data_IF_420339667984
#
_entry.id   IF_420339667984
#
_cell.length_a   1.000
_cell.length_b   1.000
_cell.length_c   1.000
_cell.angle_alpha   90.00
_cell.angle_beta   90.00
_cell.angle_gamma   90.00
#
_symmetry.space_group_name_H-M   'P 1'
#
loop_
_entity.id
_entity.type
_entity.pdbx_description
1 polymer ?
#
# COMPACT_ATOMS: atom_id res chain seq x y z
N UNK A 1 -31.47 1.96 3.10
CA UNK A 1 -30.32 1.33 3.21
C UNK A 1 -28.91 1.76 2.25
N UNK A 2 -28.34 1.61 2.91
CA UNK A 2 -27.00 2.53 1.99
C UNK A 2 -27.20 1.65 0.98
N UNK A 3 -27.10 2.88 -0.32
CA UNK A 3 -26.99 2.20 -1.65
C UNK A 3 -25.88 1.37 -2.09
N UNK A 4 -26.37 -0.06 -2.32
CA UNK A 4 -25.93 -1.11 -2.72
C UNK A 4 -25.19 -1.02 -4.09
N UNK A 5 -24.07 -1.11 -4.67
CA UNK A 5 -23.45 -0.83 -5.43
C UNK A 5 -24.17 -2.28 -6.34
N UNK A 6 -24.80 -1.60 -7.43
CA UNK A 6 -25.33 -2.74 -8.57
C UNK A 6 -24.11 -3.79 -9.11
N UNK A 7 -24.78 -5.10 -9.07
CA UNK A 7 -24.18 -6.29 -8.99
C UNK A 7 -23.85 -6.28 -10.60
N UNK A 8 -22.58 -6.66 -11.14
CA UNK A 8 -22.44 -6.97 -12.63
C UNK A 8 -23.37 -8.00 -13.21
N UNK A 9 -23.52 -8.01 -14.04
CA UNK A 9 -24.78 -8.82 -14.83
C UNK A 9 -23.29 -10.48 -14.83
N UNK A 10 -22.56 -10.44 -14.98
CA UNK A 10 -21.39 -11.58 -14.98
C UNK A 10 -21.39 -12.53 -13.34
N UNK A 11 -21.98 -11.64 -12.49
CA UNK A 11 -22.17 -11.90 -11.10
C UNK A 11 -23.00 -12.17 -10.47
N UNK A 12 -24.06 -12.34 -11.65
CA UNK A 12 -25.71 -12.60 -11.37
C UNK A 12 -25.87 -14.13 -10.89
N UNK A 13 -25.11 -14.80 -11.73
CA UNK A 13 -25.08 -16.30 -11.05
C UNK A 13 -24.41 -16.53 -9.72
N UNK A 14 -23.93 -15.42 -8.77
CA UNK A 14 -23.40 -15.75 -7.79
C UNK A 14 -24.34 -15.88 -6.74
N UNK A 15 -24.01 -16.33 -5.59
CA UNK A 15 -24.90 -16.30 -4.22
C UNK A 15 -24.91 -14.91 -3.80
N UNK A 16 -25.81 -14.44 -3.38
CA UNK A 16 -25.63 -12.61 -2.56
C UNK A 16 -25.82 -12.53 -1.22
N UNK A 17 -25.34 -11.99 -0.80
CA UNK A 17 -25.47 -11.35 1.50
C UNK A 17 -25.27 -9.73 1.36
N UNK A 18 -25.98 -9.03 1.88
CA UNK A 18 -26.13 -7.65 2.11
C UNK A 18 -26.02 -7.10 0.75
N UNK A 19 -26.87 -7.60 -0.25
CA UNK A 19 -26.56 -6.84 -1.27
C UNK A 19 -25.25 -6.69 -2.22
N UNK A 20 -24.51 -7.52 -1.61
CA UNK A 20 -23.71 -8.11 -2.51
C UNK A 20 -23.26 -9.67 -3.11
N UNK A 21 -22.49 -9.69 -4.21
CA UNK A 21 -22.29 -10.84 -4.42
C UNK A 21 -21.21 -11.13 -3.75
N UNK A 22 -21.47 -12.69 -3.57
CA UNK A 22 -20.21 -13.77 -2.40
C UNK A 22 -19.31 -14.04 -3.53
N UNK A 23 -17.70 -14.06 -3.71
CA UNK A 23 -16.86 -14.37 -4.87
C UNK A 23 -16.76 -16.01 -4.17
N UNK A 24 -16.28 -16.66 -5.58
CA UNK A 24 -16.20 -17.87 -5.21
C UNK A 24 -15.42 -18.35 -4.02
N UNK A 25 -14.32 -18.00 -4.13
CA UNK A 25 -12.71 -17.95 -3.31
C UNK A 25 -13.24 -17.78 -2.23
N UNK A 26 -14.74 -17.11 -1.28
CA UNK A 26 -15.08 -16.74 0.08
C UNK A 26 -15.27 -17.96 0.82
N UNK A 27 -14.84 -18.36 1.58
CA UNK A 27 -15.49 -19.72 2.52
C UNK A 27 -16.62 -19.44 3.22
N UNK A 28 -17.20 -20.39 3.14
CA UNK A 28 -18.76 -20.31 4.24
C UNK A 28 -19.13 -21.71 5.02
N UNK A 29 -20.00 -21.66 5.12
CA UNK A 29 -20.71 -22.64 6.20
C UNK A 29 -21.22 -23.47 5.62
N UNK A 30 -21.59 -24.48 6.41
CA UNK A 30 -21.86 -25.85 5.83
C UNK A 30 -23.62 -25.32 5.53
N UNK A 31 -24.50 -24.31 6.03
CA UNK A 31 -25.56 -24.18 5.97
C UNK A 31 -25.47 -22.42 4.78
N UNK A 32 -24.61 -22.32 3.57
CA UNK A 32 -24.17 -21.53 3.20
C UNK A 32 -23.60 -19.83 3.22
N UNK A 33 -23.62 -19.49 4.52
CA UNK A 33 -23.53 -18.43 4.73
C UNK A 33 -22.09 -17.83 5.17
N UNK A 34 -21.55 -16.39 4.00
CA UNK A 34 -20.21 -16.31 3.70
C UNK A 34 -19.21 -15.86 5.00
N UNK A 35 -18.08 -16.70 5.49
CA UNK A 35 -17.56 -16.00 5.97
C UNK A 35 -16.49 -14.63 5.95
N UNK A 36 -16.70 -13.52 5.40
CA UNK A 36 -15.84 -12.58 4.81
C UNK A 36 -14.53 -12.49 5.59
N UNK A 37 -13.85 -12.38 5.21
CA UNK A 37 -12.38 -12.34 5.42
C UNK A 37 -11.81 -13.53 5.23
N UNK A 38 -12.75 -14.41 5.55
CA UNK A 38 -11.52 -15.48 5.02
C UNK A 38 -12.16 -16.71 4.18
N UNK A 39 -11.15 -16.96 3.31
CA UNK A 39 -11.11 -17.92 2.28
C UNK A 39 -11.15 -19.20 2.28
N UNK A 40 -11.75 -19.83 1.66
CA UNK A 40 -12.08 -21.58 0.98
C UNK A 40 -10.83 -22.11 1.08
N UNK A 41 -10.02 -22.70 1.46
CA UNK A 41 -8.88 -23.53 1.21
C UNK A 41 -9.00 -24.35 0.07
N UNK A 42 -9.82 -24.86 -0.20
CA UNK A 42 -10.37 -25.58 -1.47
C UNK A 42 -10.69 -24.96 -2.83
N UNK A 43 -11.47 -24.29 -2.63
CA UNK A 43 -11.85 -23.24 -3.63
C UNK A 43 -10.34 -22.26 -4.11
N UNK A 44 -9.85 -22.09 -3.27
CA UNK A 44 -8.43 -21.20 -2.99
C UNK A 44 -7.38 -22.38 -4.32
N UNK A 45 -7.07 -23.06 -3.90
CA UNK A 45 -6.55 -24.12 -4.86
C UNK A 45 -6.86 -24.48 -5.78
N UNK A 46 -8.74 -24.66 -6.00
CA UNK A 46 -9.28 -24.63 -7.02
C UNK A 46 -8.83 -23.47 -8.07
N UNK A 47 -9.11 -22.58 -7.76
CA UNK A 47 -8.76 -20.79 -8.24
C UNK A 47 -7.38 -20.97 -8.93
N UNK A 48 -6.53 -21.62 -8.21
CA UNK A 48 -4.73 -20.86 -8.27
C UNK A 48 -4.25 -22.14 -9.38
N UNK A 49 -4.61 -23.56 -8.98
CA UNK A 49 -4.49 -24.41 -10.36
C UNK A 49 -4.95 -24.54 -11.42
N UNK A 50 -6.57 -24.03 -11.69
CA UNK A 50 -7.06 -24.09 -12.43
C UNK A 50 -7.21 -22.71 -13.19
N UNK A 51 -6.59 -21.53 -12.64
CA UNK A 51 -6.28 -20.16 -13.22
C UNK A 51 -7.89 -19.60 -13.25
N UNK A 52 -8.63 -19.64 -12.29
CA UNK A 52 -10.05 -19.60 -12.31
C UNK A 52 -10.01 -18.00 -11.81
N UNK A 53 -11.15 -17.35 -11.89
CA UNK A 53 -11.00 -16.05 -11.36
C UNK A 53 -11.41 -16.02 -9.71
N UNK A 54 -10.93 -16.09 -8.90
CA UNK A 54 -11.14 -15.65 -7.38
C UNK A 54 -12.68 -15.28 -6.90
N UNK A 55 -13.23 -14.24 -7.87
CA UNK A 55 -14.67 -13.81 -7.64
C UNK A 55 -15.71 -14.69 -8.47
N UNK A 56 -15.58 -14.77 -9.60
CA UNK A 56 -16.80 -15.15 -10.31
C UNK A 56 -16.42 -16.79 -10.65
N UNK A 57 -15.36 -16.98 -10.91
CA UNK A 57 -15.09 -19.01 -11.07
C UNK A 57 -15.15 -18.96 -12.15
N UNK A 58 -15.41 -18.60 -13.35
CA UNK A 58 -14.66 -18.42 -14.73
C UNK A 58 -13.44 -18.24 -14.97
N UNK A 59 -12.68 -18.57 -15.91
CA UNK A 59 -11.21 -18.90 -16.55
C UNK A 59 -10.76 -18.13 -16.80
N UNK A 60 -9.13 -17.41 -15.96
CA UNK A 60 -8.76 -15.87 -16.22
C UNK A 60 -8.16 -16.24 -17.64
N UNK A 61 -7.63 -17.00 -18.91
CA UNK A 61 -7.20 -17.33 -19.54
C UNK A 61 -8.39 -16.90 -20.91
N UNK A 62 -9.41 -16.53 -20.73
CA UNK A 62 -10.73 -15.78 -21.44
C UNK A 62 -10.03 -14.42 -21.63
N UNK A 63 -9.34 -13.35 -20.76
CA UNK A 63 -9.20 -12.10 -21.20
C UNK A 63 -7.63 -12.21 -21.21
N UNK A 64 -6.68 -11.14 -21.88
CA UNK A 64 -5.09 -11.06 -21.66
C UNK A 64 -4.51 -10.59 -20.96
N UNK A 65 -5.41 -9.62 -19.53
CA UNK A 65 -5.03 -9.04 -18.21
C UNK A 65 -5.72 -9.70 -17.69
N UNK A 66 -5.21 -9.70 -16.14
CA UNK A 66 -5.50 -10.21 -14.70
C UNK A 66 -5.65 -9.12 -13.89
N UNK A 67 -6.20 -8.70 -12.69
CA UNK A 67 -5.87 -8.08 -11.85
C UNK A 67 -5.94 -8.83 -10.33
N UNK A 68 -4.49 -8.95 -9.82
CA UNK A 68 -4.44 -9.00 -8.46
C UNK A 68 -4.50 -8.03 -7.88
N UNK A 69 -5.28 -8.28 -6.38
CA UNK A 69 -5.78 -7.40 -5.31
C UNK A 69 -4.65 -7.82 -4.28
N UNK A 70 -3.93 -7.05 -3.55
CA UNK A 70 -2.82 -7.16 -3.05
C UNK A 70 -2.67 -5.99 -1.79
N UNK A 71 -2.30 -6.47 -0.71
CA UNK A 71 -1.43 -5.76 0.50
C UNK A 71 -0.05 -5.40 0.43
N UNK A 72 0.06 -4.13 0.93
CA UNK A 72 1.84 -4.20 0.88
C UNK A 72 2.55 -4.98 1.42
N UNK A 73 1.75 -5.87 2.81
CA UNK A 73 2.62 -7.11 3.08
C UNK A 73 3.13 -8.65 2.18
N UNK A 74 1.68 -8.36 1.31
CA UNK A 74 2.15 -9.52 0.42
C UNK A 74 3.13 -9.25 -0.44
N UNK A 75 3.04 -8.12 -1.50
CA UNK A 75 4.04 -7.92 -2.25
C UNK A 75 5.37 -7.68 -1.23
N UNK A 76 5.94 -7.70 -0.05
CA UNK A 76 7.31 -7.71 0.35
C UNK A 76 7.17 -9.33 0.75
N UNK A 77 6.70 -9.89 0.45
CA UNK A 77 6.82 -11.53 1.01
C UNK A 77 6.70 -11.92 -0.68
N UNK A 78 6.39 -11.21 -1.49
CA UNK A 78 6.41 -11.56 -2.85
C UNK A 78 5.52 -12.75 -3.26
N UNK A 79 4.23 -13.01 -2.91
CA UNK A 79 3.30 -13.77 -2.72
C UNK A 79 1.73 -12.99 -2.12
N UNK A 80 0.73 -13.01 -3.07
CA UNK A 80 -0.59 -12.74 -2.70
C UNK A 80 -1.85 -14.29 -2.33
N UNK A 81 -1.89 -14.30 -1.51
CA UNK A 81 -2.99 -15.18 -0.97
C UNK A 81 -3.91 -15.61 -1.53
N UNK A 82 -4.74 -14.04 -2.29
CA UNK A 82 -5.65 -14.57 -2.77
C UNK A 82 -5.72 -14.34 -4.30
N UNK A 83 -6.39 -15.18 -5.07
CA UNK A 83 -6.22 -15.66 -6.55
C UNK A 83 -6.69 -14.23 -7.34
N UNK A 84 -6.15 -14.60 -9.11
CA UNK A 84 -6.06 -13.58 -9.79
C UNK A 84 -7.97 -13.62 -9.92
N UNK A 85 -8.34 -12.12 -10.51
CA UNK A 85 -9.08 -11.69 -10.90
C UNK A 85 -9.43 -11.22 -12.59
N UNK A 86 -10.75 -11.27 -12.59
CA UNK A 86 -10.95 -10.29 -13.94
C UNK A 86 -11.10 -8.87 -13.87
N UNK A 87 -10.41 -7.89 -14.63
CA UNK A 87 -11.15 -6.23 -14.22
C UNK A 87 -11.95 -5.95 -14.05
N UNK A 88 -13.31 -6.41 -14.75
CA UNK A 88 -14.85 -6.15 -14.11
C UNK A 88 -14.90 -6.60 -12.63
N UNK A 89 -14.64 -7.69 -12.17
CA UNK A 89 -14.63 -8.45 -11.11
C UNK A 89 -13.70 -7.64 -10.08
N UNK A 90 -12.46 -7.53 -10.28
CA UNK A 90 -11.84 -6.80 -9.42
C UNK A 90 -12.23 -4.88 -9.22
N UNK A 91 -12.85 -4.55 -10.46
CA UNK A 91 -13.44 -3.13 -9.89
C UNK A 91 -14.99 -3.08 -9.57
N UNK A 92 -15.53 -4.17 -9.26
CA UNK A 92 -16.73 -4.65 -8.82
C UNK A 92 -16.05 -4.62 -6.74
N UNK A 93 -15.27 -5.60 -6.91
CA UNK A 93 -14.86 -5.59 -5.73
C UNK A 93 -14.20 -4.35 -5.12
N UNK A 94 -13.81 -3.45 -6.02
CA UNK A 94 -13.04 -2.19 -5.14
C UNK A 94 -14.37 -0.88 -4.60
N UNK A 95 -15.48 -1.11 -5.21
CA UNK A 95 -16.85 -0.70 -4.59
C UNK A 95 -17.41 -1.06 -3.81
N UNK A 96 -17.22 -2.65 -3.95
CA UNK A 96 -18.84 -3.20 -2.88
C UNK A 96 -17.96 -3.47 -1.89
N UNK A 97 -16.52 -4.40 -1.86
CA UNK A 97 -15.65 -4.83 -0.46
C UNK A 97 -15.60 -3.63 0.52
N UNK A 98 -16.36 -3.68 1.73
CA UNK A 98 -16.21 -2.18 2.33
C UNK A 98 -14.74 -2.04 3.00
N UNK A 99 -13.76 -3.06 3.32
CA UNK A 99 -12.47 -2.99 3.64
C UNK A 99 -12.00 -2.40 2.63
N UNK A 100 -11.75 -2.83 0.90
CA UNK A 100 -10.94 -2.18 0.06
C UNK A 100 -11.39 -1.00 -0.48
N UNK A 101 -12.85 -0.52 -0.41
CA UNK A 101 -13.21 0.51 -0.63
C UNK A 101 -13.24 1.95 0.45
N UNK A 102 -12.30 1.71 1.47
CA UNK A 102 -12.45 2.03 2.84
C UNK A 102 -13.65 2.40 3.81
N UNK A 103 -14.51 2.29 3.95
CA UNK A 103 -15.73 2.15 4.63
C UNK A 103 -15.48 1.68 6.02
N UNK A 104 -14.25 0.56 5.96
CA UNK A 104 -13.91 0.05 7.53
C UNK A 104 -12.69 0.74 7.23
N UNK A 105 -11.89 1.50 8.97
CA UNK A 105 -10.96 1.56 8.64
C UNK A 105 -10.05 1.03 9.75
N UNK A 106 -10.83 -0.38 10.29
CA UNK A 106 -9.88 -1.26 11.12
C UNK A 106 -10.16 -2.39 10.74
N UNK A 107 -9.19 -4.03 10.70
CA UNK A 107 -9.79 -5.18 9.97
C UNK A 107 -10.15 -5.58 12.01
N UNK A 108 -11.52 -6.43 11.88
CA UNK A 108 -12.11 -7.16 13.29
C UNK A 108 -10.97 -6.90 14.18
N UNK A 109 -11.18 -6.74 15.46
CA UNK A 109 -10.43 -7.17 16.81
C UNK A 109 -10.24 -8.35 17.06
N UNK A 110 -11.34 -8.93 17.29
CA UNK A 110 -10.94 -10.60 17.51
C UNK A 110 -11.60 -11.67 16.39
N UNK A 111 -11.01 -12.03 15.14
CA UNK A 111 -11.31 -13.26 14.17
C UNK A 111 -11.96 -14.00 14.90
N UNK A 112 -11.87 -14.11 15.86
CA UNK A 112 -12.24 -15.78 16.74
C UNK A 112 -13.17 -15.94 17.35
N UNK A 113 -13.88 -14.72 17.67
CA UNK A 113 -15.06 -14.14 18.51
C UNK A 113 -16.58 -15.04 18.02
N UNK A 114 -16.45 -15.36 16.83
CA UNK A 114 -17.08 -16.28 15.78
C UNK A 114 -17.58 -17.36 16.91
N UNK A 115 -18.77 -18.16 17.23
CA UNK A 115 -19.05 -18.76 17.40
C UNK A 115 -18.39 -20.13 16.68
N UNK A 116 -17.54 -21.50 17.39
CA UNK A 116 -17.11 -22.28 16.83
C UNK A 116 -18.29 -22.81 15.63
N UNK A 117 -18.14 -22.72 14.45
CA UNK A 117 -19.30 -23.45 13.73
C UNK A 117 -19.31 -25.14 14.73
N UNK A 118 -21.00 -24.85 14.76
CA UNK A 118 -21.00 -26.47 15.53
C UNK A 118 -21.32 -27.38 14.38
N UNK A 119 -21.31 -27.32 13.61
CA UNK A 119 -22.26 -28.45 12.40
C UNK A 119 -20.59 -29.55 11.89
N UNK A 120 -20.42 -30.33 11.73
CA UNK A 120 -19.52 -31.39 11.68
C UNK A 120 -18.83 -31.84 10.36
N UNK A 121 -19.61 -31.32 9.37
CA UNK A 121 -19.15 -31.19 8.15
C UNK A 121 -19.04 -30.00 7.49
N UNK A 122 -19.16 -28.95 8.49
CA UNK A 122 -18.57 -27.57 8.21
C UNK A 122 -16.92 -27.45 7.84
N UNK A 123 -16.48 -27.49 6.50
CA UNK A 123 -15.60 -26.98 6.26
C UNK A 123 -14.27 -25.45 7.14
N UNK A 124 -15.58 -24.82 6.95
CA UNK A 124 -15.34 -23.43 8.48
C UNK A 124 -14.43 -24.19 9.74
N UNK A 125 -14.63 -25.12 10.13
CA UNK A 125 -13.91 -25.46 10.97
C UNK A 125 -12.53 -26.01 11.05
N UNK A 126 -12.13 -25.90 10.12
CA UNK A 126 -10.44 -26.20 9.49
C UNK A 126 -10.00 -25.28 10.97
N UNK A 127 -9.19 -25.84 11.85
CA UNK A 127 -8.62 -25.50 12.98
C UNK A 127 -7.49 -24.41 12.87
N UNK A 128 -6.84 -23.61 12.03
CA UNK A 128 -5.87 -22.92 11.61
C UNK A 128 -6.30 -21.34 12.63
N UNK A 129 -5.56 -21.13 13.27
CA UNK A 129 -4.90 -19.60 13.10
C UNK A 129 -4.10 -19.29 12.04
N UNK A 130 -4.97 -19.39 10.85
CA UNK A 130 -4.35 -18.08 10.00
C UNK A 130 -3.58 -17.55 10.24
N UNK A 131 -2.21 -17.40 10.76
CA UNK A 131 -1.21 -16.55 10.99
C UNK A 131 -1.48 -14.79 10.53
N UNK A 132 -1.66 -15.06 9.55
CA UNK A 132 -2.29 -13.83 8.61
C UNK A 132 -3.74 -13.22 9.50
N UNK A 133 -4.41 -13.68 9.69
CA UNK A 133 -5.99 -13.31 10.19
C UNK A 133 -5.47 -12.65 11.41
N UNK A 134 -4.72 -13.43 13.04
CA UNK A 134 -4.54 -12.74 13.92
C UNK A 134 -3.29 -12.04 13.78
N UNK A 135 -2.40 -11.78 12.90
CA UNK A 135 -1.67 -11.11 12.42
C UNK A 135 -2.29 -9.91 12.02
N UNK A 136 -3.28 -9.33 11.75
CA UNK A 136 -3.92 -8.30 11.24
C UNK A 136 -5.17 -7.90 12.54
N UNK A 137 -5.66 -8.72 13.42
CA UNK A 137 -6.43 -8.39 14.30
C UNK A 137 -6.28 -6.82 15.22
N UNK A 138 -7.53 -5.99 15.09
CA UNK A 138 -7.38 -4.75 15.36
C UNK A 138 -6.71 -4.06 14.70
N UNK A 139 -5.46 -4.59 13.60
CA UNK A 139 -5.31 -3.49 13.05
C UNK A 139 -5.92 -2.48 12.04
N UNK A 140 -4.93 -1.09 11.50
CA UNK A 140 -5.63 -0.10 10.90
C UNK A 140 -5.91 -0.89 9.26
N UNK A 141 -6.78 -0.41 8.27
CA UNK A 141 -7.19 -1.16 7.69
C UNK A 141 -5.91 -0.69 6.37
N UNK A 142 -5.19 -2.02 5.50
CA UNK A 142 -4.31 -1.88 4.55
C UNK A 142 -4.45 -1.24 3.57
N UNK A 143 -3.56 0.15 2.98
CA UNK A 143 -3.83 0.38 1.57
C UNK A 143 -3.75 -0.44 0.07
N UNK A 144 -5.26 -1.09 -0.04
CA UNK A 144 -4.71 -2.34 -0.74
C UNK A 144 -4.35 -1.54 -2.16
N UNK A 145 -3.61 -2.53 -3.09
CA UNK A 145 -3.24 -2.52 -4.54
C UNK A 145 -3.62 -3.24 -5.32
N UNK A 146 -4.13 -2.37 -6.56
CA UNK A 146 -4.43 -3.18 -7.86
C UNK A 146 -3.09 -3.51 -8.60
N UNK A 147 -2.78 -4.43 -9.12
CA UNK A 147 -1.33 -5.49 -9.72
C UNK A 147 -2.41 -5.94 -10.98
N UNK A 148 -2.24 -4.86 -11.86
CA UNK A 148 -2.41 -5.27 -13.49
C UNK A 148 -1.23 -6.15 -14.04
N UNK A 149 -1.53 -7.77 -14.67
CA UNK A 149 -0.79 -8.67 -14.89
C UNK A 149 -1.22 -8.95 -16.40
N UNK A 150 -0.68 -8.77 -17.33
CA UNK A 150 -0.76 -10.21 -18.26
C UNK A 150 -1.00 -11.74 -17.97
N UNK A 151 -1.59 -12.34 -18.26
CA UNK A 151 -2.35 -13.74 -18.44
C UNK A 151 -0.85 -14.53 -18.09
N UNK A 152 0.15 -14.09 -19.21
CA UNK A 152 1.13 -15.46 -19.84
C UNK A 152 2.32 -14.79 -18.64
N UNK A 153 1.80 -13.82 -17.72
CA UNK A 153 2.78 -13.82 -16.50
C UNK A 153 1.96 -14.32 -14.90
N UNK A 154 0.68 -14.87 -15.18
CA UNK A 154 0.12 -15.28 -13.91
C UNK A 154 0.60 -16.34 -13.44
N UNK A 155 2.08 -16.77 -12.32
CA UNK A 155 2.06 -17.50 -11.68
C UNK A 155 1.93 -18.04 -10.27
N UNK A 156 2.01 -19.00 -9.70
CA UNK A 156 1.81 -19.57 -8.48
C UNK A 156 3.19 -19.95 -8.11
N UNK A 157 3.31 -19.84 -6.43
CA UNK A 157 4.36 -20.45 -6.18
C UNK A 157 3.72 -20.69 -4.45
N UNK A 158 3.94 -21.99 -3.97
CA UNK A 158 3.58 -22.82 -2.75
C UNK A 158 5.32 -22.09 -1.91
N UNK A 159 4.85 -21.17 -0.42
CA UNK A 159 5.75 -21.49 0.32
C UNK A 159 5.38 -22.90 1.70
N UNK A 160 6.29 -23.56 1.15
CA UNK A 160 6.99 -24.75 2.43
C UNK A 160 7.97 -24.56 2.83
N UNK A 161 8.27 -24.66 4.17
CA UNK A 161 7.61 -26.53 4.69
C UNK A 161 6.17 -25.92 5.99
N UNK A 162 6.06 -24.65 6.81
CA UNK A 162 4.93 -25.43 7.78
C UNK A 162 3.30 -24.97 7.71
N UNK A 163 3.60 -24.63 6.24
CA UNK A 163 2.02 -24.39 6.02
C UNK A 163 2.10 -24.40 4.30
N UNK A 164 1.23 -25.16 3.56
CA UNK A 164 0.88 -25.37 2.15
C UNK A 164 0.23 -24.45 1.67
N UNK A 165 0.69 -22.96 1.61
CA UNK A 165 0.42 -21.98 1.23
C UNK A 165 0.33 -21.73 0.23
N UNK A 166 -0.56 -21.68 -0.78
CA UNK A 166 0.05 -21.63 -2.30
C UNK A 166 -0.68 -19.95 -2.82
N UNK A 167 -0.50 -19.31 -3.30
CA UNK A 167 -0.29 -17.36 -3.55
C UNK A 167 0.13 -17.68 -5.20
N UNK A 168 -0.79 -16.31 -5.33
CA UNK A 168 -0.03 -15.42 -6.26
C UNK A 168 1.36 -14.96 -6.82
N UNK A 169 2.27 -15.17 -7.36
CA UNK A 169 3.44 -14.58 -7.00
C UNK A 169 3.62 -13.06 -7.50
N UNK A 170 4.05 -12.27 -6.47
CA UNK A 170 4.47 -10.81 -7.19
C UNK A 170 5.74 -10.33 -6.55
N UNK A 171 6.58 -11.05 -7.47
CA UNK A 171 8.31 -10.82 -7.05
C UNK A 171 8.79 -9.66 -7.57
N UNK A 172 9.54 -8.83 -7.06
CA UNK A 172 10.17 -7.48 -7.57
C UNK A 172 10.10 -8.00 -9.66
N UNK A 173 10.59 -8.50 -10.14
CA UNK A 173 10.26 -8.97 -11.64
C UNK A 173 9.50 -8.75 -12.38
N UNK A 174 8.40 -9.57 -11.47
CA UNK A 174 6.86 -9.86 -12.27
C UNK A 174 5.97 -8.11 -11.33
N UNK A 175 6.55 -7.35 -10.40
CA UNK A 175 5.78 -6.33 -10.55
C UNK A 175 6.75 -5.13 -11.50
N UNK A 176 7.78 -5.44 -11.95
CA UNK A 176 8.51 -4.47 -12.90
C UNK A 176 7.87 -4.74 -14.59
N UNK A 177 7.34 -6.11 -14.69
CA UNK A 177 6.46 -6.55 -15.60
C UNK A 177 4.69 -5.88 -15.56
N UNK A 178 4.63 -5.56 -14.45
CA UNK A 178 3.61 -5.25 -14.36
C UNK A 178 3.26 -4.12 -15.20
N UNK A 179 1.67 -3.98 -15.80
CA UNK A 179 0.93 -2.91 -17.16
C UNK A 179 0.52 -2.22 -15.55
N UNK A 180 0.74 -1.87 -14.88
CA UNK A 180 0.00 -1.27 -13.94
C UNK A 180 -0.20 -1.70 -12.20
N UNK A 181 0.26 -0.70 -11.38
CA UNK A 181 -0.01 -0.70 -9.75
C UNK A 181 -0.05 0.30 -9.22
N UNK A 182 -1.11 0.65 -8.35
CA UNK A 182 -1.81 1.59 -8.27
C UNK A 182 -2.46 1.29 -6.68
N UNK A 183 -2.15 2.24 -5.62
CA UNK A 183 -3.34 2.46 -4.30
C UNK A 183 -4.68 2.43 -4.93
N UNK A 184 -5.45 1.34 -4.22
CA UNK A 184 -6.82 1.53 -4.53
C UNK A 184 -8.06 2.00 -3.39
N UNK A 185 -7.39 2.10 -2.50
CA UNK A 185 -8.34 2.37 -0.82
C UNK A 185 -7.86 3.77 -0.77
N UNK A 186 -8.59 4.85 -0.01
CA UNK A 186 -8.55 5.90 -0.06
C UNK A 186 -7.94 6.24 1.23
N UNK A 187 -7.06 7.02 1.19
CA UNK A 187 -5.65 7.43 2.11
C UNK A 187 -6.63 7.63 3.81
N UNK A 188 -6.21 6.42 3.85
CA UNK A 188 -6.83 6.55 5.14
C UNK A 188 -5.56 7.44 6.06
N UNK A 189 -6.24 8.27 7.08
CA UNK A 189 -5.42 8.96 7.85
C UNK A 189 -4.43 8.74 8.61
N UNK A 190 -2.91 8.49 8.22
CA UNK A 190 -2.44 7.68 9.32
C UNK A 190 -2.02 8.08 9.98
N UNK A 191 -2.09 7.08 11.30
CA UNK A 191 -2.14 7.56 12.23
C UNK A 191 -0.33 7.56 11.54
N UNK A 192 -0.18 8.52 12.87
CA UNK A 192 1.56 8.17 12.50
C UNK A 192 2.68 7.14 13.12
N UNK A 193 1.73 6.31 13.12
CA UNK A 193 2.52 4.91 14.11
C UNK A 193 2.75 3.68 12.87
N UNK A 194 2.92 4.41 11.47
CA UNK A 194 3.84 3.26 10.60
C UNK A 194 5.28 2.84 11.22
N UNK A 195 5.04 1.90 11.88
CA UNK A 195 6.95 1.47 12.76
C UNK A 195 7.97 1.36 11.31
N UNK A 196 7.82 1.01 10.20
CA UNK A 196 8.80 1.83 9.18
C UNK A 196 9.11 3.22 8.86
N UNK A 197 8.05 4.05 8.95
CA UNK A 197 8.50 5.76 8.56
C UNK A 197 9.73 5.96 9.29
N UNK A 198 10.10 6.03 11.14
CA UNK A 198 11.20 5.95 11.62
C UNK A 198 12.76 5.88 10.64
N UNK A 199 12.40 4.31 10.55
CA UNK A 199 13.70 3.94 9.85
C UNK A 199 14.06 4.26 8.14
N UNK A 200 12.98 4.71 7.38
CA UNK A 200 12.68 5.54 6.04
C UNK A 200 13.54 7.11 6.49
N UNK A 201 12.41 7.53 7.15
CA UNK A 201 12.74 9.15 7.77
C UNK A 201 14.93 8.96 7.86
N UNK A 202 15.21 8.15 8.85
CA UNK A 202 16.32 8.10 9.37
C UNK A 202 17.10 7.94 8.26
N UNK A 203 17.30 6.79 7.10
CA UNK A 203 17.89 6.57 5.99
C UNK A 203 17.76 7.58 5.33
N UNK A 204 16.86 8.21 4.85
CA UNK A 204 16.19 9.13 3.70
C UNK A 204 17.51 10.50 3.98
N UNK A 205 17.27 10.91 5.34
CA UNK A 205 18.20 11.82 6.04
C UNK A 205 19.70 11.90 5.99
N UNK A 206 20.20 10.38 6.21
CA UNK A 206 21.44 10.42 5.87
C UNK A 206 22.05 10.15 4.51
N UNK A 207 20.86 9.80 3.55
CA UNK A 207 21.31 9.84 2.29
C UNK A 207 21.37 11.55 2.02
N UNK A 208 20.15 12.13 2.32
CA UNK A 208 20.28 13.88 1.77
C UNK A 208 21.40 14.26 2.01
N UNK A 209 22.30 13.99 3.30
CA UNK A 209 23.43 14.76 3.76
C UNK A 209 24.61 14.10 2.72
N UNK A 210 24.41 12.89 2.59
CA UNK A 210 25.41 12.53 1.76
C UNK A 210 25.21 12.98 -0.06
N UNK A 211 24.28 13.59 -0.46
CA UNK A 211 23.90 14.19 -1.70
C UNK A 211 24.19 15.47 -1.59
N UNK A 212 23.69 16.14 -0.91
CA UNK A 212 23.96 17.79 -0.27
C UNK A 212 25.57 18.38 -0.56
N UNK A 213 26.35 17.28 -0.06
CA UNK A 213 27.80 17.44 -0.49
C UNK A 213 28.30 17.55 -1.62
N UNK A 214 27.44 16.98 -2.64
CA UNK A 214 27.93 16.70 -4.07
C UNK A 214 26.56 17.92 -5.18
N UNK A 215 25.90 18.34 -4.18
CA UNK A 215 24.91 19.00 -4.78
C UNK A 215 24.90 20.49 -4.76
N UNK A 216 26.76 21.04 -4.39
CA UNK A 216 27.09 22.25 -3.91
C UNK A 216 26.74 23.34 -5.37
N UNK A 217 27.36 22.81 -6.38
CA UNK A 217 27.33 23.49 -7.96
C UNK A 217 26.11 23.04 -8.52
N UNK A 218 24.91 23.10 -8.12
CA UNK A 218 23.42 23.08 -8.69
C UNK A 218 23.34 24.14 -8.75
N UNK A 219 22.51 25.00 -9.91
CA UNK A 219 22.25 26.35 -10.58
C UNK A 219 20.57 26.42 -9.90
N UNK A 220 19.84 27.41 -9.57
CA UNK A 220 18.86 27.86 -9.32
C UNK A 220 17.20 27.18 -10.01
N UNK A 221 18.20 27.16 -11.50
CA UNK A 221 16.74 26.06 -12.31
C UNK A 221 16.85 24.41 -12.00
N UNK A 222 17.76 23.84 -11.36
CA UNK A 222 17.95 23.15 -11.66
C UNK A 222 17.22 22.36 -9.76
N UNK A 223 17.36 23.42 -8.75
CA UNK A 223 17.25 23.36 -7.97
C UNK A 223 15.75 23.52 -7.90
N UNK A 224 14.89 24.27 -8.73
CA UNK A 224 13.51 24.19 -8.70
C UNK A 224 12.93 23.24 -9.39
N UNK A 225 13.22 22.12 -10.63
CA UNK A 225 12.84 21.20 -11.02
C UNK A 225 13.08 19.74 -9.87
N UNK A 226 14.29 19.99 -9.26
CA UNK A 226 14.42 18.68 -8.30
C UNK A 226 13.05 19.27 -7.00
N UNK A 227 12.62 20.39 -6.91
CA UNK A 227 11.76 20.37 -5.70
C UNK A 227 10.22 20.04 -6.70
N UNK A 228 9.92 20.26 -7.67
CA UNK A 228 9.12 19.25 -8.48
C UNK A 228 9.37 17.76 -8.57
N UNK A 229 10.60 17.79 -8.72
CA UNK A 229 10.60 16.12 -8.85
C UNK A 229 10.60 15.17 -7.63
N UNK A 230 10.74 16.02 -6.48
CA UNK A 230 10.65 15.73 -4.90
C UNK A 230 9.07 15.97 -4.84
N UNK A 231 8.48 16.25 -5.05
CA UNK A 231 6.62 16.34 -5.10
C UNK A 231 5.84 15.14 -5.78
N UNK A 232 6.38 14.86 -6.81
CA UNK A 232 6.04 13.94 -8.05
C UNK A 232 6.49 12.44 -7.35
N UNK A 233 7.94 12.37 -6.62
CA UNK A 233 8.46 11.27 -6.22
C UNK A 233 7.52 10.52 -5.14
N UNK A 234 7.49 11.45 -3.93
CA UNK A 234 6.01 11.33 -2.59
C UNK A 234 4.94 11.33 -2.76
N UNK A 235 4.74 12.18 -4.00
CA UNK A 235 3.03 11.69 -4.39
C UNK A 235 3.08 10.41 -4.90
N UNK A 236 3.35 10.19 -6.02
CA UNK A 236 2.85 9.46 -7.23
C UNK A 236 3.91 8.15 -6.41
N UNK A 237 4.79 7.80 -5.83
CA UNK A 237 5.83 6.84 -5.79
C UNK A 237 6.01 6.64 -3.53
N UNK A 238 5.29 7.54 -3.10
CA UNK A 238 5.19 7.83 -1.71
C UNK A 238 4.79 5.83 -1.18
N UNK A 239 4.47 5.30 -1.68
CA UNK A 239 3.77 4.01 -0.93
C UNK A 239 4.82 3.31 -1.73
N UNK A 240 5.69 2.95 -2.65
CA UNK A 240 7.20 2.24 -2.91
C UNK A 240 8.24 2.49 -2.31
N UNK A 241 8.12 3.50 -1.56
CA UNK A 241 9.19 4.08 -0.61
C UNK A 241 9.10 3.44 0.84
N UNK A 242 7.91 3.66 1.06
CA UNK A 242 7.35 3.28 2.17
C UNK A 242 7.50 1.43 2.43
N UNK A 243 6.73 0.46 1.40
CA UNK A 243 6.35 -0.83 0.94
C UNK A 243 7.76 -1.29 0.38
N UNK A 244 8.70 -1.29 -0.31
CA UNK A 244 9.62 -1.64 -0.88
C UNK A 244 9.16 -1.90 -2.47
N UNK A 245 9.60 -2.58 -3.35
CA UNK A 245 9.31 -2.85 -4.17
C UNK A 245 10.46 -2.99 -5.25
N UNK A 246 10.16 -3.25 -6.83
CA UNK A 246 11.38 -3.17 -7.89
C UNK A 246 11.94 -1.79 -8.18
N UNK A 247 13.06 -1.41 -8.11
CA UNK A 247 13.28 0.02 -7.90
C UNK A 247 12.95 0.94 -7.43
N UNK A 248 13.06 0.53 -6.00
CA UNK A 248 12.62 1.17 -4.58
C UNK A 248 13.84 1.76 -4.29
N UNK A 249 14.82 1.10 -4.61
CA UNK A 249 16.43 1.89 -4.25
C UNK A 249 17.36 2.71 -5.45
N UNK A 250 16.35 2.81 -6.49
CA UNK A 250 16.95 3.65 -7.59
C UNK A 250 16.05 4.81 -7.30
N UNK A 251 14.41 4.78 -7.38
CA UNK A 251 13.52 5.88 -6.41
C UNK A 251 14.05 6.57 -5.25
N UNK A 252 14.20 5.75 -4.05
CA UNK A 252 15.14 6.17 -3.01
C UNK A 252 16.21 7.35 -3.39
N UNK A 253 17.55 6.83 -3.95
CA UNK A 253 18.52 7.49 -4.61
C UNK A 253 18.07 8.88 -5.13
N UNK A 254 17.10 9.03 -6.17
CA UNK A 254 16.80 10.09 -7.07
C UNK A 254 15.75 11.10 -5.75
N UNK A 255 14.99 10.68 -4.80
CA UNK A 255 14.38 11.17 -4.11
C UNK A 255 15.44 11.70 -3.30
N UNK A 256 16.38 10.84 -2.62
CA UNK A 256 17.42 11.50 -2.07
C UNK A 256 18.55 12.79 -2.65
N UNK A 257 18.64 12.44 -4.03
CA UNK A 257 19.57 13.19 -4.00
C UNK A 257 18.42 14.84 -5.04
N UNK A 258 17.12 14.88 -5.29
CA UNK A 258 16.46 15.76 -5.73
C UNK A 258 16.01 16.48 -4.50
N UNK A 259 15.68 15.70 -3.31
CA UNK A 259 15.70 16.95 -1.76
C UNK A 259 16.78 17.53 -1.78
N UNK A 260 18.23 16.70 -1.70
CA UNK A 260 19.26 17.39 -1.50
C UNK A 260 19.71 18.97 -2.59
N UNK A 261 19.25 18.75 -3.42
CA UNK A 261 19.27 19.66 -4.23
C UNK A 261 17.98 20.38 -4.07
N UNK A 262 17.04 20.49 -4.10
CA UNK A 262 15.98 21.20 -3.45
C UNK A 262 15.78 21.76 -2.00
N UNK A 263 16.78 21.46 -1.23
CA UNK A 263 16.86 22.43 -0.02
C UNK A 263 18.03 23.34 0.03
N UNK A 264 18.24 23.57 -1.30
CA UNK A 264 18.79 24.95 -1.34
C UNK A 264 18.16 26.43 -2.02
N UNK A 265 16.96 25.77 -2.23
CA UNK A 265 15.67 26.25 -2.42
C UNK A 265 15.74 27.27 -1.15
N UNK A 266 15.25 29.08 -1.56
CA UNK A 266 14.53 29.48 -0.50
C UNK A 266 13.93 29.18 0.23
N UNK A 267 13.92 28.92 2.16
CA UNK A 267 12.93 28.58 2.62
C UNK A 267 12.82 26.84 2.36
N UNK A 268 14.08 26.53 1.89
CA UNK A 268 13.84 24.80 1.70
C UNK A 268 12.77 24.09 1.24
N UNK A 269 12.82 22.50 1.92
CA UNK A 269 11.39 21.73 1.25
C UNK A 269 11.54 20.70 2.00
N UNK A 270 9.96 20.71 1.83
CA UNK A 270 9.61 19.48 2.85
C UNK A 270 9.43 17.84 1.98
N UNK A 271 9.90 16.90 3.11
CA UNK A 271 10.10 15.72 2.36
C UNK A 271 9.61 14.47 4.04
N UNK A 272 8.59 13.80 3.38
CA UNK A 272 7.96 12.87 4.54
C UNK A 272 8.11 13.48 5.58
N UNK A 273 7.46 14.80 5.72
CA UNK A 273 7.38 15.39 7.08
C UNK A 273 8.39 16.10 7.65
N UNK A 274 9.84 15.79 6.50
CA UNK A 274 10.73 16.38 7.35
C UNK A 274 11.57 17.99 6.83
N UNK A 275 11.31 18.48 7.25
CA UNK A 275 11.85 20.10 6.53
C UNK A 275 13.31 19.74 6.61
N UNK A 276 13.92 20.13 5.02
CA UNK A 276 15.37 20.17 4.44
C UNK A 276 15.91 21.66 4.29
N UNK A 277 16.76 22.09 4.44
CA UNK A 277 17.07 23.72 4.21
C UNK A 277 18.83 23.57 3.97
N UNK A 278 19.67 24.27 3.14
CA UNK A 278 20.52 24.32 3.57
C UNK A 278 21.37 26.00 4.08
N UNK A 279 20.32 27.09 3.85
CA UNK A 279 20.68 28.27 4.14
C UNK A 279 19.78 28.35 5.17
N UNK A 280 19.78 29.01 6.58
CA UNK A 280 19.31 29.83 7.60
C UNK A 280 18.30 30.34 7.13
N UNK A 281 16.85 30.43 7.32
CA UNK A 281 15.51 31.40 6.77
C UNK A 281 14.57 31.64 8.34
N UNK A 282 13.88 32.74 8.52
CA UNK A 282 12.46 32.40 8.99
C UNK A 282 12.01 31.55 8.78
N UNK A 283 11.37 31.70 10.17
CA UNK A 283 10.58 29.87 10.58
C UNK A 283 10.79 28.35 10.67
N UNK A 284 12.68 28.41 9.80
CA UNK A 284 12.91 27.23 9.68
C UNK A 284 12.09 26.03 11.13
N UNK A 285 11.61 25.39 10.58
CA UNK A 285 11.21 24.13 11.89
C UNK A 285 12.16 23.74 12.72
N UNK A 286 13.11 23.38 12.47
CA UNK A 286 14.89 23.02 12.72
C UNK A 286 15.18 23.68 13.67
N UNK A 287 14.88 25.34 13.95
CA UNK A 287 15.68 25.92 14.52
C UNK A 287 15.50 25.91 16.10
N UNK A 288 15.08 24.58 16.74
CA UNK A 288 15.36 24.45 18.39
C UNK A 288 16.96 25.12 18.54
N UNK A 289 17.88 26.23 17.89
CA UNK A 289 18.71 26.48 17.73
C UNK A 289 18.38 27.78 18.73
N UNK A 290 18.95 28.13 19.71
CA UNK A 290 18.86 29.25 20.39
C UNK A 290 19.07 31.01 19.41
N UNK A 291 17.68 31.76 18.95
CA UNK A 291 18.33 32.46 18.04
C UNK A 291 19.34 33.50 18.69
N UNK A 292 20.80 33.40 18.44
CA UNK A 292 21.71 34.65 18.54
C UNK A 292 21.52 35.10 17.76
N UNK A 293 20.32 35.81 18.98
CA UNK A 293 19.85 37.84 18.29
C UNK A 293 21.10 38.36 17.84
N UNK A 294 21.24 38.75 16.27
CA UNK A 294 21.99 39.80 15.91
C UNK A 294 22.08 40.67 16.40
N UNK A 295 22.69 41.50 17.12
CA UNK A 295 22.91 43.17 17.15
C UNK A 295 22.47 43.75 15.88
N UNK A 296 21.10 44.55 16.10
CA UNK A 296 20.46 45.22 15.00
C UNK A 296 21.38 46.27 14.78
N UNK A 297 21.50 46.91 13.30
CA UNK A 297 21.96 47.96 12.88
C UNK A 297 21.87 49.58 13.36
N UNK A 298 22.54 49.98 14.26
CA UNK A 298 22.67 51.56 14.07
C UNK A 298 21.16 51.77 15.37
N UNK A 299 22.10 51.92 16.64
CA UNK A 299 20.76 53.45 17.18
C UNK A 299 22.41 54.83 16.85
N UNK A 300 22.23 55.42 16.13
CA UNK A 300 22.89 56.67 16.00
C UNK A 300 23.07 57.52 17.54
N UNK A 301 24.61 58.20 17.42
CA UNK A 301 24.62 58.82 18.89
C UNK A 301 23.75 59.73 18.87
N UNK A 302 23.58 60.03 20.12
CA UNK A 302 22.95 61.16 20.60
C UNK A 302 23.71 62.31 19.57
N UNK A 303 23.69 63.81 19.56
CA UNK A 303 24.17 64.96 19.62
C UNK A 303 23.63 65.97 20.63
N UNK A 304 24.37 65.90 21.55
CA UNK A 304 24.80 67.16 22.47
C UNK A 304 24.45 68.31 21.61
N UNK A 305 23.15 69.20 22.18
CA UNK A 305 23.24 70.43 22.09
C UNK A 305 21.75 70.80 22.81
#
# INVERSE_FOLDING_TARGET
>A
MPDSKPIPAGLHHLPTHGGRAVPIATARHADGQPVFGLLDDQRLRACLADRLCGICGTSLTSQPTIVVLARPIDVRYGVVAEPGAHPSCAGYTRTACPMIAGQLATYRANPDTRPRCQHPDCWCQHDVDHPGSQHRAGHGADRWLEIRLDIAHYRTRSTAPRTEDIGVMVSAQLLAMARRVRSISPPHVTNDHDPAMPTLRATLRAAIGLEMFTATLTTPTEQRDAARTVEQLTGDQGDLLLCGGPGTSGRFVALARAAARAAYQPGGVMVLGMHLCRQPHDNCPNTNRPQTSQPGPNRRPAQDA
#
